data_IF_416039218346
#
_entry.id   IF_416039218346
#
_cell.length_a   1.000
_cell.length_b   1.000
_cell.length_c   1.000
_cell.angle_alpha   90.00
_cell.angle_beta   90.00
_cell.angle_gamma   90.00
#
_symmetry.space_group_name_H-M   'P 1'
#
loop_
_entity.id
_entity.type
_entity.pdbx_description
1 polymer ?
#
# COMPACT_ATOMS: atom_id res chain seq x y z
N UNK A 1 4.12 -20.82 -12.34
CA UNK A 1 3.67 -19.23 -12.09
C UNK A 1 2.06 -18.79 -11.96
N UNK A 2 2.29 -18.46 -10.62
CA UNK A 2 0.55 -17.97 -10.60
C UNK A 2 -0.31 -16.99 -11.20
N UNK A 3 -0.73 -16.23 -12.36
CA UNK A 3 -1.39 -15.55 -13.64
C UNK A 3 -1.70 -14.79 -12.24
N UNK A 4 -1.03 -13.30 -12.84
CA UNK A 4 -1.67 -12.24 -12.57
C UNK A 4 -3.20 -12.06 -13.24
N UNK A 5 -3.89 -11.56 -11.77
CA UNK A 5 -5.15 -11.55 -12.24
C UNK A 5 -5.78 -9.94 -11.80
N UNK A 6 -6.00 -9.64 -12.63
CA UNK A 6 -6.36 -8.15 -12.72
C UNK A 6 -8.32 -7.74 -12.78
N UNK A 7 -8.73 -6.73 -12.27
CA UNK A 7 -10.36 -6.87 -11.77
C UNK A 7 -10.05 -5.40 -11.25
N UNK A 8 -11.27 -4.95 -12.64
CA UNK A 8 -11.24 -3.28 -12.87
C UNK A 8 -12.76 -2.66 -12.86
N UNK A 9 -13.02 -2.01 -11.62
CA UNK A 9 -14.08 -1.09 -11.27
C UNK A 9 -13.93 0.51 -11.82
N UNK A 10 -14.91 0.94 -12.70
CA UNK A 10 -15.70 2.18 -12.97
C UNK A 10 -16.49 2.56 -12.17
N UNK A 11 -17.21 1.85 -11.52
CA UNK A 11 -18.15 2.67 -10.51
C UNK A 11 -17.51 1.66 -9.38
N UNK A 12 -18.30 2.28 -8.10
CA UNK A 12 -18.49 3.63 -7.89
C UNK A 12 -17.12 5.05 -8.00
N UNK A 13 -15.97 4.46 -7.91
CA UNK A 13 -15.20 5.21 -8.52
C UNK A 13 -14.54 4.39 -9.02
N UNK A 14 -13.69 5.10 -9.95
CA UNK A 14 -12.03 4.03 -10.48
C UNK A 14 -11.29 3.52 -9.48
N UNK A 15 -11.09 1.79 -9.49
CA UNK A 15 -10.26 0.75 -9.07
C UNK A 15 -9.69 -0.23 -9.32
N UNK A 16 -8.53 -0.42 -9.26
CA UNK A 16 -8.15 -2.12 -9.53
C UNK A 16 -7.88 -2.36 -8.58
N UNK A 17 -8.18 -3.79 -8.69
CA UNK A 17 -7.82 -4.90 -7.74
C UNK A 17 -6.66 -5.82 -8.42
N UNK A 18 -5.62 -6.02 -8.46
CA UNK A 18 -4.50 -6.99 -8.98
C UNK A 18 -3.75 -7.99 -7.81
N UNK A 19 -4.42 -9.32 -8.24
CA UNK A 19 -3.99 -10.43 -7.89
C UNK A 19 -3.22 -11.06 -8.12
N UNK A 20 -1.87 -11.69 -6.91
CA UNK A 20 -0.48 -12.75 -7.38
C UNK A 20 0.61 -11.64 -7.94
N UNK A 21 0.61 -10.30 -7.14
CA UNK A 21 1.09 -9.53 -8.15
C UNK A 21 2.72 -9.34 -7.98
N UNK A 22 3.27 -10.15 -7.17
CA UNK A 22 4.59 -10.68 -6.81
C UNK A 22 4.70 -12.00 -6.61
N UNK A 23 5.79 -12.45 -7.65
CA UNK A 23 6.10 -13.60 -7.89
C UNK A 23 7.33 -14.02 -6.62
N UNK A 24 7.30 -15.38 -6.20
CA UNK A 24 8.12 -16.17 -4.76
C UNK A 24 9.44 -15.22 -4.52
N UNK A 25 9.65 -15.20 -5.69
CA UNK A 25 11.42 -14.22 -5.94
C UNK A 25 10.85 -13.07 -5.04
N UNK A 26 10.21 -12.25 -5.91
CA UNK A 26 10.04 -10.69 -5.07
C UNK A 26 9.42 -10.81 -3.70
N UNK A 27 8.71 -11.40 -3.62
CA UNK A 27 8.21 -11.83 -2.04
C UNK A 27 8.93 -12.78 -1.18
N UNK A 28 9.83 -13.38 -1.84
CA UNK A 28 11.41 -13.41 -0.42
C UNK A 28 12.10 -12.49 -0.36
N UNK A 29 12.12 -11.32 -1.11
CA UNK A 29 12.67 -9.75 -1.22
C UNK A 29 11.95 -8.90 -0.24
N UNK A 30 10.74 -8.83 -0.18
CA UNK A 30 9.68 -8.04 0.78
C UNK A 30 9.69 -8.72 1.91
N UNK A 31 9.52 -9.62 1.93
CA UNK A 31 9.59 -10.20 3.31
C UNK A 31 11.24 -10.01 4.44
N UNK A 32 12.19 -10.38 3.53
CA UNK A 32 13.28 -9.88 4.14
C UNK A 32 13.14 -8.43 4.96
N UNK A 33 12.76 -7.77 4.16
CA UNK A 33 12.59 -6.06 4.63
C UNK A 33 11.67 -5.93 5.57
N UNK A 34 10.51 -6.87 4.98
CA UNK A 34 9.16 -6.67 6.18
C UNK A 34 9.33 -6.92 7.70
N UNK A 35 10.29 -8.41 8.11
CA UNK A 35 10.53 -9.01 8.80
C UNK A 35 11.86 -7.79 9.52
N UNK A 36 12.50 -7.56 8.83
CA UNK A 36 13.96 -6.52 9.72
C UNK A 36 12.73 -5.15 10.13
N UNK A 37 11.98 -4.48 9.42
CA UNK A 37 11.36 -3.36 10.10
C UNK A 37 9.96 -4.21 11.42
N UNK A 38 9.58 -4.90 11.52
CA UNK A 38 9.15 -5.83 12.35
C UNK A 38 9.64 -5.24 13.77
N UNK A 39 11.32 -5.90 13.60
CA UNK A 39 11.83 -5.76 15.17
C UNK A 39 11.93 -4.62 16.11
N UNK A 40 11.76 -4.63 16.98
CA UNK A 40 11.54 -3.18 17.90
C UNK A 40 12.44 -2.18 17.50
N UNK A 41 11.91 -1.04 17.23
CA UNK A 41 12.80 0.36 17.43
C UNK A 41 12.66 0.51 16.04
N UNK A 42 12.13 -0.23 15.18
CA UNK A 42 12.42 0.61 13.68
C UNK A 42 11.14 0.83 13.05
N UNK A 43 9.98 0.22 13.31
CA UNK A 43 8.53 0.91 12.97
C UNK A 43 8.38 2.48 13.94
N UNK A 44 7.79 3.15 13.86
CA UNK A 44 7.53 4.43 14.60
C UNK A 44 5.63 4.53 14.17
N UNK A 45 5.09 5.36 15.10
CA UNK A 45 3.90 6.15 15.11
C UNK A 45 3.58 6.38 13.84
N UNK A 46 2.27 5.85 13.12
CA UNK A 46 2.04 6.30 11.41
C UNK A 46 1.94 8.09 11.52
N UNK A 47 1.17 8.40 13.15
CA UNK A 47 1.36 9.58 12.57
C UNK A 47 2.13 10.86 13.13
N UNK A 48 4.30 10.50 13.08
CA UNK A 48 5.06 11.11 12.73
C UNK A 48 5.40 11.10 11.22
N UNK A 49 4.68 10.29 10.38
CA UNK A 49 4.43 9.71 8.75
C UNK A 49 3.78 10.39 8.30
N UNK A 50 2.97 11.81 8.83
CA UNK A 50 1.80 11.71 8.08
C UNK A 50 0.17 11.32 8.38
N UNK A 51 0.43 10.41 9.02
CA UNK A 51 -0.40 9.96 9.42
C UNK A 51 -1.32 11.08 10.23
N UNK A 52 -2.88 10.71 10.36
CA UNK A 52 -3.53 11.74 10.82
C UNK A 52 -3.58 11.31 12.42
N UNK A 53 -2.92 12.21 13.40
CA UNK A 53 -2.93 12.26 15.32
C UNK A 53 -4.58 12.07 14.90
N UNK A 54 -4.36 10.71 16.31
CA UNK A 54 -6.02 10.45 16.73
C UNK A 54 -6.85 9.56 15.51
N UNK A 55 -6.49 9.52 14.82
CA UNK A 55 -7.26 8.41 13.63
C UNK A 55 -6.46 7.54 13.04
N UNK A 56 -5.32 6.94 13.56
CA UNK A 56 -4.75 6.28 13.27
C UNK A 56 -3.72 5.18 14.39
N UNK A 57 -3.84 4.25 14.86
CA UNK A 57 -3.11 3.85 15.86
C UNK A 57 -1.41 2.62 15.39
N UNK A 58 -1.52 2.58 14.08
CA UNK A 58 -0.55 1.81 13.17
C UNK A 58 0.46 1.95 13.66
N UNK A 59 1.42 1.11 13.18
CA UNK A 59 3.21 1.68 12.99
C UNK A 59 3.28 1.86 11.70
N UNK A 60 4.21 2.62 11.04
CA UNK A 60 5.02 3.17 9.90
C UNK A 60 6.28 3.38 9.73
N UNK A 61 6.57 3.09 8.75
CA UNK A 61 8.10 3.98 8.11
C UNK A 61 7.82 4.34 6.56
N UNK A 62 8.30 6.13 6.61
CA UNK A 62 8.84 6.47 5.30
C UNK A 62 9.70 6.19 4.72
N UNK A 63 9.75 5.24 3.51
CA UNK A 63 10.86 4.22 2.92
C UNK A 63 11.70 5.30 2.34
N UNK A 64 11.15 6.67 1.73
CA UNK A 64 11.73 7.98 1.43
C UNK A 64 12.54 8.72 2.03
N UNK A 65 12.11 8.36 3.00
CA UNK A 65 13.39 9.32 4.23
C UNK A 65 14.31 8.52 4.53
N UNK A 66 14.58 7.14 4.55
CA UNK A 66 15.67 6.44 5.18
C UNK A 66 16.78 6.24 3.74
N UNK A 67 15.71 5.84 2.59
CA UNK A 67 16.50 5.93 1.05
C UNK A 67 16.42 6.76 0.48
N UNK A 68 17.11 7.59 0.53
CA UNK A 68 17.18 8.92 -0.81
C UNK A 68 17.24 8.46 -1.43
N UNK A 69 16.99 9.39 -2.53
CA UNK A 69 17.05 9.02 -4.43
C UNK A 69 18.23 8.16 -4.58
N UNK A 70 19.05 8.68 -4.25
CA UNK A 70 20.37 8.03 -4.58
C UNK A 70 20.62 6.27 -4.14
N UNK A 71 20.24 6.03 -2.86
CA UNK A 71 20.00 4.75 -2.06
C UNK A 71 18.89 3.81 -2.34
N UNK A 72 17.48 3.92 -2.98
CA UNK A 72 16.93 3.48 -3.27
C UNK A 72 16.61 1.82 -3.38
N UNK A 73 18.06 1.95 -4.24
CA UNK A 73 18.02 0.57 -5.01
C UNK A 73 18.63 -0.10 -3.75
N UNK A 74 18.93 0.23 -2.60
CA UNK A 74 18.98 -0.58 -1.44
C UNK A 74 17.75 -0.86 -0.49
N UNK A 75 17.01 -0.51 -0.78
CA UNK A 75 15.77 -1.12 -0.27
C UNK A 75 15.11 -2.53 -1.47
N UNK A 76 14.98 -3.16 -0.86
CA UNK A 76 14.25 -4.78 -2.10
C UNK A 76 12.69 -3.99 -1.96
N UNK A 77 11.94 -3.66 -0.87
CA UNK A 77 10.71 -2.89 -1.07
C UNK A 77 10.37 -1.67 -2.04
N UNK A 78 11.06 -0.85 -2.29
CA UNK A 78 11.77 0.23 -3.39
C UNK A 78 12.01 -0.23 -4.43
N UNK A 79 12.29 -1.50 -4.67
CA UNK A 79 12.93 -2.06 -5.46
C UNK A 79 12.23 -3.22 -6.71
N UNK A 80 11.05 -3.92 -5.82
CA UNK A 80 10.55 -4.70 -6.54
C UNK A 80 8.69 -3.78 -6.48
N UNK A 81 8.69 -2.93 -5.95
CA UNK A 81 7.56 -1.94 -6.13
C UNK A 81 7.72 -1.06 -7.38
N UNK A 82 8.63 -0.97 -8.16
CA UNK A 82 9.12 -0.46 -9.35
C UNK A 82 8.15 -1.08 -10.33
N UNK A 83 8.27 -2.49 -10.21
CA UNK A 83 6.82 -3.26 -11.20
C UNK A 83 5.72 -2.26 -11.20
N UNK A 84 5.21 -1.85 -10.15
CA UNK A 84 3.89 -1.20 -10.24
C UNK A 84 4.03 -0.26 -11.52
N UNK A 85 5.07 0.46 -12.38
CA UNK A 85 5.28 1.54 -13.28
C UNK A 85 5.77 0.97 -14.34
N UNK A 86 6.62 -0.35 -14.32
CA UNK A 86 6.94 -0.82 -15.44
C UNK A 86 6.35 -2.14 -16.16
N UNK A 87 5.48 -2.21 -15.17
CA UNK A 87 4.61 -3.93 -16.02
C UNK A 87 3.37 -3.52 -16.66
N UNK A 88 3.00 -2.75 -17.20
CA UNK A 88 2.33 -1.82 -18.11
C UNK A 88 0.64 -2.36 -16.82
N UNK A 89 0.77 -2.00 -15.96
CA UNK A 89 -0.50 -2.32 -14.88
C UNK A 89 -1.01 -1.16 -15.04
N UNK A 90 -0.62 -0.12 -14.72
CA UNK A 90 -1.11 1.03 -14.84
C UNK A 90 -1.80 1.35 -16.71
N UNK A 91 -1.30 0.99 -17.25
CA UNK A 91 -1.71 1.67 -18.55
C UNK A 91 -3.30 0.83 -18.25
N UNK A 92 -3.48 -0.44 -17.66
CA UNK A 92 -5.14 -0.44 -17.35
C UNK A 92 -5.49 0.10 -16.58
N UNK A 93 -4.92 0.70 -15.74
CA UNK A 93 -5.77 1.05 -14.74
C UNK A 93 -5.72 2.88 -15.40
N UNK A 94 -5.73 3.44 -16.04
CA UNK A 94 -5.29 4.59 -17.19
C UNK A 94 -6.85 4.31 -17.86
N UNK A 95 -7.00 3.49 -18.41
CA UNK A 95 -8.10 3.25 -19.03
C UNK A 95 -9.42 2.94 -18.54
N UNK A 96 -9.52 3.18 -17.43
CA UNK A 96 -10.66 2.60 -16.47
C UNK A 96 -11.78 3.69 -16.74
N UNK A 97 -11.44 5.43 -16.19
CA UNK A 97 -12.16 6.43 -16.28
C UNK A 97 -10.82 7.50 -16.94
N UNK A 98 -11.43 8.69 -17.09
CA UNK A 98 -10.99 10.26 -17.85
C UNK A 98 -10.28 10.81 -16.73
N UNK A 99 -10.43 10.65 -15.08
CA UNK A 99 -9.42 11.10 -14.17
C UNK A 99 -8.25 10.00 -13.76
N UNK A 100 -8.12 8.68 -14.63
CA UNK A 100 -6.97 8.14 -14.20
C UNK A 100 -6.16 8.10 -15.64
N UNK A 101 -6.77 9.24 -16.54
CA UNK A 101 -6.04 8.59 -17.75
C UNK A 101 -4.47 9.26 -17.83
N UNK A 102 -4.06 9.75 -16.55
CA UNK A 102 -2.26 9.85 -16.29
C UNK A 102 -1.31 9.30 -15.40
N UNK A 103 -2.18 8.07 -15.27
CA UNK A 103 -1.49 7.38 -13.92
C UNK A 103 -0.23 6.60 -14.51
N UNK A 104 -0.29 6.10 -16.04
CA UNK A 104 0.87 5.81 -16.69
C UNK A 104 2.20 6.60 -16.99
N UNK A 105 1.65 7.51 -16.69
CA UNK A 105 2.72 8.63 -16.91
C UNK A 105 3.80 9.02 -15.50
N UNK A 106 3.29 8.46 -14.29
CA UNK A 106 3.83 8.87 -13.16
C UNK A 106 4.83 9.16 -12.83
N UNK A 107 5.56 9.98 -12.54
CA UNK A 107 7.17 10.37 -12.36
C UNK A 107 7.56 10.77 -11.57
N UNK A 108 6.38 10.86 -10.29
CA UNK A 108 6.90 11.02 -9.06
C UNK A 108 6.13 9.64 -8.12
N UNK A 109 6.42 8.87 -7.24
CA UNK A 109 6.15 7.92 -5.88
C UNK A 109 7.59 8.24 -4.79
N UNK A 110 5.95 8.44 -3.55
CA UNK A 110 6.56 7.79 -2.43
C UNK A 110 6.04 6.81 -1.58
N UNK A 111 7.05 6.35 -0.92
CA UNK A 111 6.48 4.76 -0.28
C UNK A 111 6.31 4.62 0.94
N UNK A 112 5.68 4.25 1.57
CA UNK A 112 5.39 3.78 3.15
C UNK A 112 5.18 2.36 3.35
N UNK A 113 5.19 1.78 4.35
CA UNK A 113 5.65 0.09 5.15
C UNK A 113 4.98 1.04 6.17
N UNK A 114 3.64 0.18 6.20
CA UNK A 114 2.80 0.04 7.25
C UNK A 114 2.68 -1.37 8.16
N UNK A 115 2.25 -1.06 9.35
CA UNK A 115 2.10 -2.56 10.17
C UNK A 115 0.80 -2.41 11.38
N UNK A 116 -0.11 -3.47 11.43
CA UNK A 116 -1.41 -3.53 11.81
C UNK A 116 -1.10 -4.50 13.03
N UNK A 117 -1.51 -4.42 13.48
CA UNK A 117 -1.67 -5.44 14.94
C UNK A 117 -2.74 -5.30 15.54
N UNK A 118 -3.09 -6.19 16.52
CA UNK A 118 -4.36 -6.30 17.58
C UNK A 118 -4.49 -4.76 17.46
N UNK A 119 -6.23 -4.38 17.47
CA UNK A 119 -6.90 -3.01 17.82
C UNK A 119 -6.70 -1.70 17.18
N UNK A 120 -5.39 -2.25 15.98
CA UNK A 120 -5.06 -1.36 15.40
C UNK A 120 -6.13 -0.60 13.72
N UNK A 121 -5.57 0.48 13.71
CA UNK A 121 -7.06 0.81 12.24
C UNK A 121 -6.30 2.15 11.69
N UNK A 122 -6.95 2.33 10.64
CA UNK A 122 -7.10 3.59 9.96
C UNK A 122 -8.31 4.60 10.29
N UNK A 123 -8.86 5.58 10.29
CA UNK A 123 -10.12 5.96 10.46
C UNK A 123 -10.09 6.69 9.10
N UNK A 124 -11.45 6.65 8.10
CA UNK A 124 -11.97 7.09 6.61
C UNK A 124 -11.51 8.74 6.85
N UNK A 125 -10.40 8.77 5.44
CA UNK A 125 -9.67 10.13 5.54
C UNK A 125 -9.14 10.15 3.81
N UNK A 126 -8.98 11.07 3.05
CA UNK A 126 -8.50 11.38 2.12
C UNK A 126 -7.02 11.84 1.42
N UNK A 127 -6.43 11.20 0.59
CA UNK A 127 -4.78 11.76 0.38
C UNK A 127 -4.73 12.84 -0.40
N UNK A 128 -5.56 13.99 -0.57
CA UNK A 128 -5.48 14.84 -1.91
C UNK A 128 -4.16 15.71 -2.39
N UNK A 129 -2.96 15.88 -1.61
CA UNK A 129 -1.95 16.00 -1.95
C UNK A 129 -1.44 14.81 -2.57
N UNK A 130 -1.39 13.55 -3.26
CA UNK A 130 -1.54 12.76 -4.02
C UNK A 130 -2.71 12.57 -5.23
N UNK A 131 -2.37 12.26 -6.13
CA UNK A 131 -3.25 11.52 -7.66
C UNK A 131 -3.46 10.36 -7.55
N UNK A 132 -2.74 9.74 -7.08
CA UNK A 132 -3.15 8.01 -7.48
C UNK A 132 -2.63 7.54 -5.95
N UNK A 133 -3.25 6.46 -5.66
CA UNK A 133 -2.42 5.58 -4.10
C UNK A 133 -2.58 3.92 -4.80
N UNK A 134 -1.59 3.01 -4.43
CA UNK A 134 -1.72 1.79 -4.78
C UNK A 134 -1.07 1.34 -3.33
N UNK A 135 -1.79 0.28 -2.91
CA UNK A 135 -1.79 -0.44 -1.88
C UNK A 135 -1.15 -1.77 -1.59
N UNK A 136 -0.48 -2.18 -1.43
CA UNK A 136 0.39 -3.80 -1.95
C UNK A 136 0.14 -4.95 -0.03
N UNK A 137 -0.92 -5.20 0.12
CA UNK A 137 -1.26 -6.27 1.28
C UNK A 137 -0.29 -7.42 1.32
N UNK A 138 0.24 -7.77 2.65
CA UNK A 138 1.08 -8.94 3.13
C UNK A 138 1.09 -9.55 4.18
N UNK A 139 0.55 -10.26 4.70
CA UNK A 139 0.56 -10.97 5.87
C UNK A 139 1.14 -12.72 5.80
N UNK A 140 1.51 -13.01 6.88
CA UNK A 140 2.17 -14.25 7.28
C UNK A 140 1.25 -15.19 6.84
N UNK A 141 1.20 -16.51 6.30
CA UNK A 141 0.63 -17.89 6.05
C UNK A 141 0.55 -18.48 7.63
N UNK A 142 -0.34 -19.54 8.40
CA UNK A 142 -1.49 -18.94 7.64
C UNK A 142 -2.30 -17.47 8.25
N UNK A 143 -3.10 -17.41 7.90
CA UNK A 143 -3.56 -15.63 8.29
C UNK A 143 -3.98 -15.95 9.47
N UNK A 144 -3.84 -14.82 10.62
CA UNK A 144 -3.82 -15.03 11.61
C UNK A 144 -4.63 -13.92 12.46
N UNK A 145 -5.16 -13.25 11.96
CA UNK A 145 -6.11 -12.09 12.21
C UNK A 145 -7.17 -12.12 11.13
N UNK A 146 -8.28 -11.11 12.00
CA UNK A 146 -9.45 -10.60 11.37
C UNK A 146 -8.88 -9.50 11.13
N UNK A 147 -10.67 -8.62 9.95
CA UNK A 147 -10.50 -7.40 9.47
C UNK A 147 -9.42 -6.86 8.92
N UNK A 148 -8.87 -5.44 8.72
CA UNK A 148 -7.87 -5.22 8.30
C UNK A 148 -8.16 -4.58 6.84
N UNK A 149 -9.67 -5.02 6.67
CA UNK A 149 -9.82 -4.65 4.86
C UNK A 149 -9.74 -3.48 4.47
N UNK A 150 -9.40 -2.47 3.45
CA UNK A 150 -9.35 -1.53 3.18
C UNK A 150 -11.09 -1.18 3.10
N UNK A 151 -11.67 -0.08 3.57
CA UNK A 151 -13.30 0.47 3.50
C UNK A 151 -13.46 1.73 2.85
N UNK A 152 -14.01 1.78 1.89
CA UNK A 152 -14.47 3.03 1.05
C UNK A 152 -16.23 3.63 1.46
N UNK A 153 -15.86 4.09 2.64
CA UNK A 153 -17.45 4.32 3.16
C UNK A 153 -18.45 5.12 2.83
N UNK A 154 -18.13 5.72 1.99
CA UNK A 154 -19.03 6.62 1.28
C UNK A 154 -19.67 5.77 0.13
N UNK A 155 -18.98 4.68 -0.01
CA UNK A 155 -19.89 4.28 -1.60
C UNK A 155 -20.46 2.54 -0.56
N UNK A 156 -20.11 2.56 0.43
CA UNK A 156 -20.37 1.05 1.16
C UNK A 156 -19.69 -0.26 0.44
N UNK A 157 -18.67 0.36 -0.06
CA UNK A 157 -17.72 -0.85 -0.67
C UNK A 157 -16.27 -0.72 0.31
N UNK A 158 -15.88 -2.40 -0.14
CA UNK A 158 -14.55 -2.91 0.36
C UNK A 158 -13.75 -3.85 0.09
N UNK A 159 -12.66 -3.80 -0.09
CA UNK A 159 -11.40 -4.43 -0.35
C UNK A 159 -11.28 -5.48 0.50
N UNK A 160 -11.66 -6.72 0.60
CA UNK A 160 -10.27 -7.77 1.48
C UNK A 160 -9.10 -7.80 1.35
N UNK A 161 -8.43 -7.97 2.95
CA UNK A 161 -7.36 -7.79 2.80
C UNK A 161 -6.92 -9.23 2.20
N UNK A 162 -6.15 -9.28 1.22
CA UNK A 162 -5.45 -10.87 0.80
C UNK A 162 -4.36 -10.25 0.29
N UNK A 163 -3.19 -11.18 0.80
CA UNK A 163 -1.80 -11.64 0.57
C UNK A 163 -1.53 -11.11 -0.32
N UNK A 164 -0.62 -10.78 -1.14
CA UNK A 164 0.13 -10.56 -2.38
C UNK A 164 -1.00 -9.98 -2.97
N UNK A 165 -1.63 -9.32 -2.98
CA UNK A 165 -2.70 -8.05 -3.40
C UNK A 165 -2.44 -6.41 -3.93
N UNK A 166 -2.15 -6.08 -4.41
CA UNK A 166 -2.12 -4.33 -4.85
C UNK A 166 -3.89 -3.98 -5.06
N UNK A 167 -4.22 -2.59 -5.08
CA UNK A 167 -5.39 -1.73 -4.53
C UNK A 167 -4.66 -0.60 -5.21
N UNK A 168 -5.29 -0.42 -6.82
CA UNK A 168 -5.11 1.13 -6.79
C UNK A 168 -6.10 2.05 -7.30
N UNK A 169 -6.09 3.17 -6.95
CA UNK A 169 -7.28 4.07 -7.28
C UNK A 169 -7.09 5.76 -6.56
N UNK A 170 -7.87 6.67 -7.47
CA UNK A 170 -7.49 8.30 -6.73
C UNK A 170 -7.46 8.82 -5.09
N UNK A 171 -6.36 9.47 -5.02
CA UNK A 171 -6.46 9.89 -3.79
C UNK A 171 -7.43 10.77 -3.33
N UNK A 172 -8.06 11.27 -3.77
CA UNK A 172 -9.03 11.88 -3.68
C UNK A 172 -10.87 10.72 -3.28
N UNK A 173 -10.45 9.69 -3.19
CA UNK A 173 -11.43 8.88 -2.89
C UNK A 173 -11.14 8.25 -1.23
N UNK A 174 -12.23 9.00 -0.58
CA UNK A 174 -12.36 8.43 0.95
C UNK A 174 -12.14 7.12 1.36
N UNK A 175 -11.04 7.08 2.09
CA UNK A 175 -10.96 5.57 2.23
C UNK A 175 -10.11 4.99 3.83
N UNK A 176 -10.19 3.88 4.30
CA UNK A 176 -9.74 3.94 6.25
C UNK A 176 -9.47 2.40 6.02
N UNK A 177 -8.90 1.87 7.02
CA UNK A 177 -8.86 0.54 7.45
C UNK A 177 -9.34 -0.29 8.75
N UNK A 178 -10.00 -1.06 8.71
CA UNK A 178 -10.54 -1.91 9.78
C UNK A 178 -10.27 -2.21 10.24
N UNK A 179 -10.45 -2.24 11.67
CA UNK A 179 -9.67 -2.73 12.87
C UNK A 179 -9.00 -4.04 12.48
N UNK A 180 -8.21 -4.31 13.10
CA UNK A 180 -7.28 -5.76 12.73
C UNK A 180 -7.72 -6.03 14.25
N UNK A 181 -8.26 -7.63 14.41
CA UNK A 181 -7.86 -8.47 15.08
C UNK A 181 -7.30 -9.57 15.63
N UNK A 182 -6.66 -9.83 16.08
CA UNK A 182 -5.45 -10.52 16.71
C UNK A 182 -4.82 -11.70 17.53
N UNK A 183 -5.48 -12.71 18.12
CA UNK A 183 -5.31 -13.16 19.26
C UNK A 183 -3.65 -13.85 19.71
N UNK A 184 -3.43 -13.71 20.68
CA UNK A 184 -2.18 -14.40 21.30
C UNK A 184 -1.06 -14.65 20.53
N UNK A 185 -0.87 -13.06 19.60
CA UNK A 185 0.48 -12.61 18.93
C UNK A 185 1.37 -11.98 19.64
N UNK A 186 2.71 -12.10 19.80
CA UNK A 186 3.47 -11.15 20.09
C UNK A 186 3.40 -9.89 18.85
N UNK A 187 3.46 -8.52 19.32
CA UNK A 187 4.12 -7.64 18.27
C UNK A 187 4.81 -7.64 17.21
N UNK A 188 6.00 -8.34 17.64
CA UNK A 188 7.19 -8.35 16.73
C UNK A 188 7.41 -9.47 16.47
N UNK A 189 6.63 -10.68 16.37
CA UNK A 189 6.08 -12.07 16.05
C UNK A 189 5.69 -11.59 14.27
N UNK A 190 5.24 -10.50 14.05
CA UNK A 190 5.06 -9.78 12.64
C UNK A 190 3.73 -10.84 11.98
N UNK A 191 3.07 -11.37 12.61
CA UNK A 191 1.79 -11.92 12.34
C UNK A 191 0.77 -11.12 12.12
N UNK A 192 0.56 -9.83 12.18
CA UNK A 192 -0.25 -8.79 11.54
C UNK A 192 -0.78 -8.58 10.55
N UNK A 193 -0.57 -7.44 9.72
CA UNK A 193 -1.41 -7.00 8.71
C UNK A 193 -0.30 -5.86 8.03
N UNK A 194 0.28 -6.06 7.29
CA UNK A 194 1.38 -5.51 6.42
C UNK A 194 0.56 -4.62 5.27
N UNK A 195 1.06 -3.60 4.81
CA UNK A 195 0.89 -2.82 3.86
C UNK A 195 1.77 -1.66 3.24
N UNK A 196 2.12 -1.92 2.15
CA UNK A 196 3.41 -0.78 1.12
C UNK A 196 2.35 0.39 0.66
N UNK A 197 2.30 1.02 1.25
CA UNK A 197 1.68 2.50 0.55
C UNK A 197 2.46 2.99 -0.64
N UNK A 198 1.90 3.06 -1.94
CA UNK A 198 2.49 3.80 -2.70
C UNK A 198 1.91 5.21 -2.90
N UNK A 199 1.91 6.34 -2.67
CA UNK A 199 1.12 7.29 -3.54
C UNK A 199 2.23 7.68 -4.43
N UNK A 200 1.54 8.38 -5.40
CA UNK A 200 2.12 8.66 -6.89
C UNK A 200 1.75 9.77 -7.71
N UNK A 201 2.02 10.41 -9.16
CA UNK A 201 1.35 10.68 -9.60
C UNK A 201 2.21 11.25 -10.48
N UNK A 202 2.00 12.60 -11.54
CA UNK A 202 2.66 13.24 -12.34
C UNK A 202 2.97 14.92 -11.81
N UNK A 203 4.63 14.93 -11.48
CA UNK A 203 5.03 16.24 -11.24
C UNK A 203 5.30 17.41 -12.78
N UNK A 204 4.83 18.40 -12.90
CA UNK A 204 5.25 19.42 -13.62
C UNK A 204 6.90 18.94 -13.56
N UNK A 205 7.33 19.61 -14.97
CA UNK A 205 8.99 18.99 -15.07
C UNK A 205 9.16 20.73 -14.64
N UNK A 206 10.06 21.35 -13.71
CA UNK A 206 10.30 22.29 -13.69
C UNK A 206 11.45 22.44 -14.97
N UNK A 207 10.80 23.37 -16.02
CA UNK A 207 11.30 24.28 -16.62
C UNK A 207 12.40 25.26 -16.31
N UNK A 208 13.54 25.01 -16.49
CA UNK A 208 14.71 25.65 -16.10
C UNK A 208 15.40 26.67 -17.17
#
# INVERSE_FOLDING_TARGET
METLQITLYANPFPLMVVDNFYNEKELGLIWEELNFYTKPGKLLDAAGYGGIVDHTNAKALLLDEIYTKQYRNVSNILTMNRKLFECGVLDKFSEIHGCCSIANQANHDITKVRYYHDKEYYDPHTDKGFQYLAFSYFYKEPKKFTGGDLIFPKYDFKVPCENNTVVVFPGWVEHGVRKVSIENSDYFDGWGRYCISSFFGVKPRQIS
#
